data_IF_371380647153
#
_entry.id   IF_371380647153
#
_cell.length_a   1.000
_cell.length_b   1.000
_cell.length_c   1.000
_cell.angle_alpha   90.00
_cell.angle_beta   90.00
_cell.angle_gamma   90.00
#
_symmetry.space_group_name_H-M   'P 1'
#
loop_
_entity.id
_entity.type
_entity.pdbx_description
1 polymer ?
#
# COMPACT_ATOMS: atom_id res chain seq x y z
N UNK A 1 5.71 -8.45 18.35
CA UNK A 1 6.57 -8.18 17.34
C UNK A 1 5.56 -8.95 15.87
N UNK A 2 4.35 -8.32 15.62
CA UNK A 2 3.97 -9.01 14.56
C UNK A 2 4.82 -9.67 13.55
N UNK A 3 4.27 -10.75 12.91
CA UNK A 3 4.83 -11.34 11.89
C UNK A 3 4.85 -10.76 10.44
N UNK A 4 5.49 -11.37 9.69
CA UNK A 4 5.22 -10.38 7.87
C UNK A 4 3.86 -11.51 7.46
N UNK A 5 4.30 -12.90 7.98
CA UNK A 5 2.53 -13.57 7.54
C UNK A 5 1.73 -12.75 8.37
N UNK A 6 1.38 -12.37 9.63
CA UNK A 6 0.07 -11.70 10.26
C UNK A 6 -0.38 -10.47 9.64
N UNK A 7 0.42 -9.97 8.84
CA UNK A 7 0.20 -8.44 8.48
C UNK A 7 -0.22 -8.93 6.64
N UNK A 8 0.27 -9.82 6.37
CA UNK A 8 -0.61 -10.55 5.00
C UNK A 8 -1.95 -10.91 5.05
N UNK A 9 -2.05 -11.54 6.33
CA UNK A 9 -3.60 -11.73 6.87
C UNK A 9 -4.29 -11.13 6.78
N UNK A 10 -4.12 -9.67 7.57
CA UNK A 10 -5.10 -8.92 7.44
C UNK A 10 -4.84 -7.69 6.14
N UNK A 11 -4.06 -7.91 5.08
CA UNK A 11 -4.21 -7.26 3.71
C UNK A 11 -5.23 -8.12 2.94
N UNK A 12 -4.92 -9.57 3.23
CA UNK A 12 -6.27 -10.11 2.57
C UNK A 12 -7.30 -10.26 3.00
N UNK A 13 -7.63 -10.02 4.02
CA UNK A 13 -9.00 -10.03 5.19
C UNK A 13 -9.67 -9.12 4.84
N UNK A 14 -8.88 -7.44 4.18
CA UNK A 14 -9.53 -6.12 4.02
C UNK A 14 -9.97 -5.89 2.68
N UNK A 15 -8.82 -6.58 1.64
CA UNK A 15 -9.15 -6.66 0.06
C UNK A 15 -10.46 -7.48 -0.41
N UNK A 16 -10.68 -8.34 0.73
CA UNK A 16 -12.26 -9.17 0.27
C UNK A 16 -13.29 -7.95 -0.12
N UNK A 17 -13.57 -6.87 1.09
CA UNK A 17 -14.01 -5.60 1.34
C UNK A 17 -13.80 -4.76 0.66
N UNK A 18 -13.59 -4.76 -0.78
CA UNK A 18 -13.63 -3.47 -1.70
C UNK A 18 -14.88 -2.77 -2.01
N UNK A 19 -15.95 -3.34 -1.72
CA UNK A 19 -17.25 -2.27 -1.43
C UNK A 19 -17.55 -1.63 -0.59
N UNK A 20 -16.28 -1.82 0.69
CA UNK A 20 -16.80 -1.50 2.16
C UNK A 20 -16.10 0.12 2.19
N UNK A 21 -16.75 1.28 2.00
CA UNK A 21 -16.39 2.96 2.13
C UNK A 21 -14.92 2.66 3.36
N UNK A 22 -15.20 1.73 4.25
CA UNK A 22 -14.20 2.00 6.04
C UNK A 22 -12.53 0.95 5.21
N UNK A 23 -12.94 0.31 4.47
CA UNK A 23 -11.76 -1.07 4.36
C UNK A 23 -10.42 -0.53 4.61
N UNK A 24 -10.00 0.91 3.75
CA UNK A 24 -8.48 1.57 3.94
C UNK A 24 -8.36 1.56 5.65
N UNK A 25 -9.67 2.31 6.32
CA UNK A 25 -9.39 3.25 7.79
C UNK A 25 -8.56 1.71 8.63
N UNK A 26 -9.41 0.62 8.31
CA UNK A 26 -9.48 -0.16 9.09
C UNK A 26 -8.17 -1.34 8.87
N UNK A 27 -7.51 -1.44 7.51
CA UNK A 27 -6.70 -2.28 7.56
C UNK A 27 -5.20 -1.69 7.64
N UNK A 28 -5.12 -0.11 7.74
CA UNK A 28 -4.77 1.12 8.40
C UNK A 28 -4.31 0.86 9.86
N UNK A 29 -5.43 0.73 10.01
CA UNK A 29 -5.63 0.94 11.79
C UNK A 29 -4.96 -0.69 12.20
N UNK A 30 -5.09 -1.96 11.61
CA UNK A 30 -4.45 -2.94 11.96
C UNK A 30 -2.75 -3.17 11.83
N UNK A 31 -2.68 -2.51 10.75
CA UNK A 31 -1.09 -2.55 10.45
C UNK A 31 -0.39 -1.22 10.48
N UNK A 32 -0.71 -0.21 11.32
CA UNK A 32 0.25 1.43 11.72
C UNK A 32 1.21 0.88 12.57
N UNK A 33 0.88 -0.02 13.31
CA UNK A 33 1.35 0.23 14.96
C UNK A 33 3.21 -1.42 14.26
N UNK A 34 3.08 -2.16 13.00
CA UNK A 34 3.58 -3.05 12.88
C UNK A 34 4.65 -2.22 12.44
N UNK A 35 5.28 -0.94 11.99
CA UNK A 35 6.40 -0.25 11.43
C UNK A 35 6.74 -0.55 9.78
N UNK A 36 7.93 -0.78 9.97
CA UNK A 36 9.07 -1.44 8.80
C UNK A 36 8.23 -2.88 8.28
N UNK A 37 7.58 -3.71 9.48
CA UNK A 37 6.87 -4.98 8.42
C UNK A 37 5.57 -4.76 7.85
N UNK A 38 4.83 -3.65 8.45
CA UNK A 38 3.78 -2.79 7.26
C UNK A 38 4.51 -2.93 5.92
N UNK A 39 5.20 -2.20 5.96
CA UNK A 39 5.48 -1.51 4.67
C UNK A 39 5.89 -2.78 3.99
N UNK A 40 6.44 -3.78 4.64
CA UNK A 40 7.60 -4.99 3.73
C UNK A 40 6.09 -6.11 2.72
N UNK A 41 4.97 -6.20 4.00
CA UNK A 41 3.26 -6.71 3.53
C UNK A 41 3.13 -5.59 2.79
N UNK A 42 2.96 -4.35 2.74
CA UNK A 42 2.20 -3.53 1.69
C UNK A 42 3.22 -3.67 0.06
N UNK A 43 4.33 -3.82 0.35
CA UNK A 43 5.36 -3.57 -0.51
C UNK A 43 4.87 -5.43 -1.69
N UNK A 44 5.19 -6.40 -0.71
CA UNK A 44 4.69 -7.63 -1.32
C UNK A 44 3.41 -7.94 -1.83
N UNK A 45 2.56 -7.34 -1.48
CA UNK A 45 1.04 -6.94 -2.16
C UNK A 45 1.09 -6.14 -3.67
N UNK A 46 1.84 -5.03 -3.39
CA UNK A 46 2.02 -4.64 -4.98
C UNK A 46 2.83 -5.17 -6.04
N UNK A 47 3.42 -6.56 -5.43
CA UNK A 47 4.13 -7.59 -6.51
C UNK A 47 2.92 -8.57 -6.58
N UNK A 48 1.64 -8.63 -6.36
CA UNK A 48 0.84 -9.85 -6.54
C UNK A 48 0.18 -9.60 -7.73
N UNK A 49 -1.29 -10.62 -7.99
CA UNK A 49 -1.56 -10.42 -9.60
C UNK A 49 -2.99 -9.83 -9.08
N UNK A 50 -3.62 -9.91 -7.79
CA UNK A 50 -4.90 -9.15 -7.17
C UNK A 50 -5.13 -7.44 -7.60
N UNK A 51 -5.76 -7.07 -8.55
CA UNK A 51 -6.02 -6.13 -8.58
C UNK A 51 -6.51 -5.09 -7.16
N UNK A 52 -7.33 -5.62 -7.04
CA UNK A 52 -8.16 -4.97 -5.24
C UNK A 52 -6.60 -4.91 -4.36
N UNK A 53 -6.08 -6.01 -4.33
CA UNK A 53 -4.66 -6.06 -3.04
C UNK A 53 -3.74 -4.78 -3.44
N UNK A 54 -3.06 -4.76 -4.89
CA UNK A 54 -2.49 -3.35 -5.28
C UNK A 54 -3.21 -2.10 -5.13
N UNK A 55 -4.46 -1.90 -5.16
CA UNK A 55 -4.55 -0.81 -5.00
C UNK A 55 -5.67 -0.34 -3.24
N UNK A 56 -5.56 -1.23 -2.71
CA UNK A 56 -5.25 -1.09 -0.79
C UNK A 56 -3.42 -0.85 -0.49
N UNK A 57 -2.62 -1.61 -1.07
CA UNK A 57 -1.65 -1.47 -0.33
C UNK A 57 -1.55 0.25 -1.29
N UNK A 58 -1.48 0.15 -2.22
CA UNK A 58 -1.04 1.42 -2.52
C UNK A 58 -1.88 2.73 -2.09
N UNK A 59 -2.74 2.70 -1.71
CA UNK A 59 -4.07 3.29 -0.59
C UNK A 59 -3.21 3.46 0.69
N UNK A 60 -2.76 2.48 0.93
CA UNK A 60 -2.46 2.36 2.73
C UNK A 60 -0.96 3.03 2.92
N UNK A 61 0.14 2.99 1.60
CA UNK A 61 1.46 3.45 1.68
C UNK A 61 1.42 4.68 1.58
N UNK A 62 -0.17 5.42 1.41
CA UNK A 62 -0.36 6.90 1.54
C UNK A 62 -0.34 7.21 2.84
N UNK A 63 -1.09 6.67 3.64
CA UNK A 63 -1.60 6.72 4.87
C UNK A 63 -0.48 6.59 5.65
N UNK A 64 0.98 6.00 5.43
CA UNK A 64 1.83 5.93 6.26
C UNK A 64 2.91 7.11 5.67
N UNK A 65 2.90 7.90 4.97
CA UNK A 65 3.59 8.80 4.82
C UNK A 65 5.16 8.70 4.08
N UNK A 66 5.98 9.62 5.36
CA UNK A 66 7.11 9.74 4.87
C UNK A 66 8.12 8.20 5.19
N UNK A 67 7.33 7.30 5.93
CA UNK A 67 8.03 6.02 6.45
C UNK A 67 7.56 5.34 5.52
N UNK A 68 6.28 4.77 4.54
CA UNK A 68 6.54 4.60 3.22
C UNK A 68 7.58 4.71 2.09
N UNK A 69 8.61 5.76 2.01
CA UNK A 69 9.40 6.14 1.13
C UNK A 69 10.34 5.02 0.68
N UNK A 70 10.61 3.59 1.73
CA UNK A 70 11.47 2.53 0.69
C UNK A 70 10.30 1.98 0.05
N UNK A 71 9.10 2.35 -0.41
CA UNK A 71 7.96 1.37 -1.22
C UNK A 71 8.25 2.11 -2.34
N UNK A 72 9.04 3.33 -2.62
CA UNK A 72 8.38 3.79 -3.89
C UNK A 72 8.85 2.79 -5.43
N UNK A 73 10.52 2.14 -5.55
CA UNK A 73 10.55 0.80 -5.98
C UNK A 73 9.27 0.16 -6.73
N UNK A 74 8.82 -0.45 -5.69
CA UNK A 74 7.40 -1.11 -5.66
C UNK A 74 6.36 -0.23 -6.25
N UNK A 75 6.05 0.99 -5.90
CA UNK A 75 5.33 1.60 -6.42
C UNK A 75 5.25 1.87 -7.82
N UNK A 76 6.61 2.73 -8.23
CA UNK A 76 6.96 2.95 -9.39
C UNK A 76 6.66 1.92 -10.32
N UNK A 77 7.28 0.63 -10.26
CA UNK A 77 6.27 -0.17 -10.99
C UNK A 77 5.36 -0.69 -11.28
N UNK A 78 4.53 -0.25 -10.49
CA UNK A 78 3.05 0.01 -10.49
C UNK A 78 2.19 0.61 -11.84
N UNK A 79 3.22 1.82 -11.91
CA UNK A 79 2.85 2.53 -13.04
C UNK A 79 2.96 2.30 -14.49
N UNK A 80 3.51 0.63 -14.51
CA UNK A 80 3.53 -0.13 -15.68
C UNK A 80 2.68 -0.91 -15.22
N UNK A 81 1.62 -0.96 -14.71
CA UNK A 81 0.57 -2.02 -14.65
C UNK A 81 -0.42 -2.19 -15.56
N UNK A 82 -0.89 -3.23 -15.60
CA UNK A 82 -1.86 -3.97 -16.77
C UNK A 82 -3.00 -3.27 -16.33
N UNK A 83 -3.63 -3.37 -15.55
CA UNK A 83 -4.77 -1.90 -14.55
C UNK A 83 -4.74 -1.17 -14.96
N UNK A 84 -5.45 -0.23 -15.47
CA UNK A 84 -5.61 1.37 -15.87
C UNK A 84 -5.64 1.84 -14.15
N UNK A 85 -6.55 1.54 -13.22
CA UNK A 85 -6.68 2.40 -11.83
C UNK A 85 -5.50 1.70 -11.18
N UNK A 86 -4.69 0.74 -11.18
CA UNK A 86 -3.40 0.68 -10.10
C UNK A 86 -2.15 1.48 -11.03
N UNK A 87 -2.47 1.81 -12.49
CA UNK A 87 -1.48 2.62 -13.11
C UNK A 87 -1.51 4.41 -12.27
N UNK A 88 -3.38 4.53 -12.05
CA UNK A 88 -3.26 5.74 -11.54
C UNK A 88 -3.29 5.88 -10.41
N UNK A 89 -3.43 4.91 -9.32
CA UNK A 89 -3.42 5.38 -7.93
C UNK A 89 -1.70 4.82 -7.84
N UNK A 90 -0.86 4.84 -8.13
CA UNK A 90 0.54 4.66 -8.75
C UNK A 90 1.24 5.66 -8.82
N UNK A 91 0.55 6.29 -9.80
CA UNK A 91 0.74 7.93 -9.86
C UNK A 91 0.23 8.80 -9.27
N UNK A 92 -0.29 8.66 -8.63
CA UNK A 92 -0.42 9.58 -7.21
C UNK A 92 0.41 9.41 -6.10
N UNK A 93 0.46 7.88 -6.01
CA UNK A 93 1.14 7.83 -4.39
C UNK A 93 2.65 8.40 -5.03
N UNK A 94 3.32 7.83 -5.96
CA UNK A 94 4.21 8.40 -6.38
C UNK A 94 4.88 10.35 -6.11
N UNK A 95 3.71 10.70 -6.66
CA UNK A 95 3.37 12.19 -6.51
C UNK A 95 3.75 12.68 -5.17
N UNK A 96 2.74 12.33 -4.29
CA UNK A 96 2.39 12.24 -3.02
C UNK A 96 3.94 11.97 -2.22
N UNK A 97 4.64 10.76 -2.53
CA UNK A 97 5.76 10.40 -1.77
C UNK A 97 6.98 11.19 -2.07
N UNK A 98 7.27 12.27 -3.12
CA UNK A 98 8.05 12.57 -4.25
C UNK A 98 7.91 14.06 -3.17
N UNK A 99 6.50 14.36 -3.07
CA UNK A 99 6.20 15.80 -2.32
C UNK A 99 7.01 15.58 -0.86
N UNK A 100 7.09 14.41 -0.23
CA UNK A 100 7.55 14.22 1.14
C UNK A 100 9.30 14.37 1.21
N UNK A 101 9.59 14.10 0.01
CA UNK A 101 11.04 14.38 -0.55
C UNK A 101 11.57 15.78 -0.89
N UNK A 102 10.82 16.20 -0.87
CA UNK A 102 10.80 17.82 -1.72
C UNK A 102 11.01 19.17 -0.61
N UNK A 103 10.36 18.62 1.17
CA UNK A 103 10.24 19.44 1.71
C UNK A 103 11.58 19.75 2.86
N UNK A 104 13.00 19.46 2.52
CA UNK A 104 13.87 19.74 3.25
C UNK A 104 14.45 20.66 2.83
#
# INVERSE_FOLDING_TARGET
>A
MPELEEVIDQLWLHNTFAEDPWTVDRAFAAIRDDGEIAIDGLIWALGHKDVGLKLLALRLLREFGEEAKRALQAVEKCLLDGNRLVRIAAGETVRLMQKFADQV
#
